data_IF_235783704729
#
_entry.id   IF_235783704729
#
_cell.length_a   1.000
_cell.length_b   1.000
_cell.length_c   1.000
_cell.angle_alpha   90.00
_cell.angle_beta   90.00
_cell.angle_gamma   90.00
#
_symmetry.space_group_name_H-M   'P 1'
#
loop_
_entity.id
_entity.type
_entity.pdbx_description
1 polymer ?
#
# COMPACT_ATOMS: atom_id res chain seq x y z
N UNK A 1 20.59 -7.72 -8.20
CA UNK A 1 19.73 -8.80 -9.05
C UNK A 1 19.61 -7.94 -10.21
N UNK A 2 19.18 -8.79 -10.95
CA UNK A 2 18.91 -7.82 -12.60
C UNK A 2 17.40 -6.80 -11.89
N UNK A 3 17.59 -6.31 -12.72
CA UNK A 3 16.74 -4.86 -12.34
C UNK A 3 14.74 -5.85 -13.08
N UNK A 4 14.92 -6.62 -14.06
CA UNK A 4 13.98 -7.63 -14.62
C UNK A 4 13.55 -8.48 -13.38
N UNK A 5 14.31 -9.15 -12.74
CA UNK A 5 13.82 -10.37 -11.82
C UNK A 5 13.58 -9.51 -10.47
N UNK A 6 14.39 -8.26 -10.15
CA UNK A 6 13.45 -6.95 -8.62
C UNK A 6 12.31 -6.96 -9.19
N UNK A 7 11.91 -5.87 -10.10
CA UNK A 7 10.23 -5.32 -10.59
C UNK A 7 9.44 -7.19 -10.99
N UNK A 8 9.94 -8.12 -11.10
CA UNK A 8 9.04 -9.02 -11.80
C UNK A 8 8.50 -9.63 -10.31
N UNK A 9 9.11 -9.41 -9.06
CA UNK A 9 9.08 -10.30 -7.83
C UNK A 9 8.27 -9.14 -7.39
N UNK A 10 8.76 -7.86 -7.42
CA UNK A 10 7.37 -6.85 -6.65
C UNK A 10 6.01 -6.59 -6.99
N UNK A 11 5.95 -7.21 -8.47
CA UNK A 11 4.65 -6.92 -9.54
C UNK A 11 3.71 -8.29 -8.80
N UNK A 12 4.32 -9.38 -8.87
CA UNK A 12 3.77 -10.71 -8.41
C UNK A 12 3.09 -10.53 -6.66
N UNK A 13 3.90 -10.14 -5.94
CA UNK A 13 3.62 -9.26 -4.44
C UNK A 13 2.53 -8.76 -4.11
N UNK A 14 3.12 -7.43 -5.64
CA UNK A 14 1.67 -6.31 -5.70
C UNK A 14 0.32 -7.09 -5.71
N UNK A 15 0.51 -8.14 -6.59
CA UNK A 15 -0.82 -8.78 -7.82
C UNK A 15 -1.65 -9.22 -6.30
N UNK A 16 -0.84 -10.37 -5.68
CA UNK A 16 -1.26 -10.88 -4.49
C UNK A 16 -1.62 -10.45 -3.72
N UNK A 17 -1.46 -8.89 -3.09
CA UNK A 17 -2.05 -8.04 -2.22
C UNK A 17 -3.02 -7.74 -2.74
N UNK A 18 -2.97 -7.06 -3.81
CA UNK A 18 -4.48 -7.15 -4.50
C UNK A 18 -5.43 -7.98 -4.76
N UNK A 19 -5.81 -8.98 -4.97
CA UNK A 19 -6.44 -10.22 -4.95
C UNK A 19 -6.54 -10.65 -3.44
N UNK A 20 -6.14 -10.25 -2.31
CA UNK A 20 -6.37 -10.65 -0.85
C UNK A 20 -7.33 -9.38 -0.33
N UNK A 21 -6.95 -8.32 -1.14
CA UNK A 21 -7.61 -6.92 -0.78
C UNK A 21 -9.50 -7.15 -1.40
N UNK A 22 -9.04 -7.34 -2.63
CA UNK A 22 -10.41 -7.78 -3.27
C UNK A 22 -11.34 -8.94 -2.61
N UNK A 23 -10.75 -9.98 -2.03
CA UNK A 23 -11.26 -11.31 -1.32
C UNK A 23 -12.10 -10.52 0.09
N UNK A 24 -11.13 -9.78 0.65
CA UNK A 24 -11.63 -9.14 2.01
C UNK A 24 -12.74 -8.39 1.91
N UNK A 25 -12.67 -7.39 0.68
CA UNK A 25 -13.96 -6.31 0.37
C UNK A 25 -15.20 -7.45 0.10
N UNK A 26 -15.02 -8.53 -0.46
CA UNK A 26 -16.00 -9.22 -1.17
C UNK A 26 -16.45 -9.76 -0.20
N UNK A 27 -15.68 -10.40 1.21
CA UNK A 27 -16.39 -10.82 2.63
C UNK A 27 -17.13 -9.65 3.23
N UNK A 28 -16.41 -8.84 3.64
CA UNK A 28 -17.32 -7.69 4.44
C UNK A 28 -18.49 -7.68 3.66
N UNK A 29 -18.64 -7.13 1.99
CA UNK A 29 -20.07 -6.79 1.29
C UNK A 29 -20.93 -7.82 1.68
N UNK A 30 -20.35 -9.22 1.74
CA UNK A 30 -21.64 -10.33 2.09
C UNK A 30 -21.84 -10.82 3.47
N UNK A 31 -20.75 -10.24 4.56
CA UNK A 31 -21.37 -10.46 5.64
C UNK A 31 -22.00 -9.05 6.41
N UNK A 32 -21.44 -7.83 5.68
CA UNK A 32 -22.34 -6.40 6.25
C UNK A 32 -23.31 -5.75 4.89
N UNK A 33 -23.14 -5.90 3.89
CA UNK A 33 -24.07 -4.93 3.00
C UNK A 33 -24.08 -3.59 3.04
N UNK A 34 -24.96 -2.69 2.85
CA UNK A 34 -24.69 -1.52 3.04
C UNK A 34 -25.04 -1.10 4.41
N UNK A 35 -24.61 -2.02 5.74
CA UNK A 35 -24.68 -1.27 6.76
C UNK A 35 -23.55 -0.42 7.10
N UNK A 36 -23.96 0.13 8.80
CA UNK A 36 -22.93 0.88 8.99
C UNK A 36 -21.98 0.21 9.43
N UNK A 37 -22.03 -0.37 9.52
CA UNK A 37 -20.93 -1.47 9.91
C UNK A 37 -19.51 -1.69 8.52
N UNK A 38 -20.64 -1.84 7.63
CA UNK A 38 -19.34 -2.55 6.46
C UNK A 38 -18.79 -0.78 6.04
N UNK A 39 -19.70 0.24 5.88
CA UNK A 39 -19.32 1.52 5.58
C UNK A 39 -18.46 1.96 6.44
N UNK A 40 -17.94 2.08 7.86
CA UNK A 40 -17.31 2.30 8.63
C UNK A 40 -15.98 1.19 8.22
N UNK A 41 -16.26 0.58 8.13
CA UNK A 41 -14.68 -0.57 8.02
C UNK A 41 -14.28 -0.15 6.68
N UNK A 42 -14.71 0.18 5.79
CA UNK A 42 -13.65 1.00 4.51
C UNK A 42 -13.54 2.44 5.04
N UNK A 43 -14.20 2.92 5.66
CA UNK A 43 -13.45 4.64 5.83
C UNK A 43 -12.29 4.08 6.85
N UNK A 44 -12.46 3.54 8.15
CA UNK A 44 -11.05 3.35 8.47
C UNK A 44 -9.71 2.61 8.27
N UNK A 45 -10.36 1.62 6.68
CA UNK A 45 -9.01 1.26 5.67
C UNK A 45 -8.51 2.02 5.20
N UNK A 46 -8.86 3.16 4.96
CA UNK A 46 -8.57 4.49 3.97
C UNK A 46 -7.17 5.12 4.83
N UNK A 47 -7.48 5.21 6.32
CA UNK A 47 -6.35 6.06 6.81
C UNK A 47 -4.97 5.52 6.65
N UNK A 48 -4.94 4.18 7.42
CA UNK A 48 -3.31 3.71 6.96
C UNK A 48 -3.44 3.10 5.76
N UNK A 49 -4.15 2.88 4.68
CA UNK A 49 -3.84 3.67 3.39
C UNK A 49 -3.39 4.70 2.51
N UNK A 50 -3.86 5.52 3.03
CA UNK A 50 -3.23 7.21 2.55
C UNK A 50 -2.26 7.22 3.44
N UNK A 51 -1.48 6.65 4.41
CA UNK A 51 -0.13 6.70 5.06
C UNK A 51 0.99 5.74 4.42
N UNK A 52 -0.20 4.58 4.25
CA UNK A 52 0.98 3.81 3.28
C UNK A 52 1.94 4.10 2.05
N UNK A 53 0.46 4.74 1.04
CA UNK A 53 0.87 5.87 -0.12
C UNK A 53 1.83 6.86 0.11
N UNK A 54 1.61 7.98 1.51
CA UNK A 54 2.25 9.21 1.56
C UNK A 54 4.14 8.49 1.81
N UNK A 55 4.07 7.70 2.67
CA UNK A 55 5.45 7.02 3.45
C UNK A 55 6.26 5.43 2.52
N UNK A 56 5.31 4.87 1.64
CA UNK A 56 5.93 3.49 1.51
C UNK A 56 5.80 3.59 -0.09
N UNK A 57 4.96 4.40 -0.93
CA UNK A 57 4.99 3.91 -2.56
C UNK A 57 6.13 5.15 -3.10
N UNK A 58 6.98 5.30 -1.96
CA UNK A 58 8.27 6.07 -3.09
C UNK A 58 8.47 7.64 -2.98
N UNK A 59 6.98 7.81 -2.55
CA UNK A 59 6.95 9.46 -2.57
C UNK A 59 7.99 10.26 -1.47
N UNK A 60 8.00 9.44 -0.68
CA UNK A 60 9.09 10.57 0.99
C UNK A 60 10.37 9.94 0.47
N UNK A 61 10.42 8.37 -0.10
CA UNK A 61 11.65 8.17 -0.67
C UNK A 61 12.45 9.02 -2.00
N UNK A 62 11.86 9.73 -2.13
CA UNK A 62 12.34 10.73 -3.10
C UNK A 62 13.21 11.97 -2.82
N UNK A 63 12.37 12.30 -1.50
CA UNK A 63 12.98 13.94 -0.95
C UNK A 63 13.28 12.96 0.47
N UNK A 64 13.37 12.46 0.94
CA UNK A 64 14.16 11.58 1.46
C UNK A 64 16.08 11.02 1.79
N UNK A 65 16.12 10.22 0.72
CA UNK A 65 17.08 9.85 0.27
C UNK A 65 18.20 10.59 -0.27
N UNK A 66 18.01 11.69 -1.10
CA UNK A 66 18.60 12.90 -1.58
C UNK A 66 19.83 13.84 -0.49
N UNK A 67 18.92 14.35 0.44
CA UNK A 67 18.75 14.92 1.84
C UNK A 67 19.72 14.33 2.97
N UNK A 68 19.42 13.09 3.36
CA UNK A 68 20.24 11.74 4.01
C UNK A 68 21.78 11.59 3.46
N UNK A 69 21.90 11.64 1.60
CA UNK A 69 23.15 11.53 1.18
C UNK A 69 23.73 13.14 1.64
N UNK A 70 23.25 14.27 1.21
CA UNK A 70 23.98 15.60 1.62
C UNK A 70 24.31 15.18 2.53
N UNK A 71 23.48 14.88 3.55
CA UNK A 71 24.11 15.25 5.03
C UNK A 71 25.17 14.24 5.56
N UNK A 72 25.21 13.52 4.90
CA UNK A 72 26.34 11.78 4.85
C UNK A 72 27.65 12.18 4.39
N UNK A 73 27.23 13.61 3.28
CA UNK A 73 28.80 13.81 2.62
C UNK A 73 29.35 14.96 3.17
N UNK A 74 28.77 15.16 4.02
CA UNK A 74 29.58 16.08 5.09
C UNK A 74 29.96 16.03 6.71
#
# INVERSE_FOLDING_TARGET
MSLFKATAIVSVFTFISRISGFVRDMVVAWLWGTSIWGSAFFVVFQIPNFMRRLFAEGSFSLAFVPVLNEIKAT
#
